data_IF_153753859506
#
_entry.id   IF_153753859506
#
_cell.length_a   1.000
_cell.length_b   1.000
_cell.length_c   1.000
_cell.angle_alpha   90.00
_cell.angle_beta   90.00
_cell.angle_gamma   90.00
#
_symmetry.space_group_name_H-M   'P 1'
#
loop_
_entity.id
_entity.type
_entity.pdbx_description
1 polymer ?
#
# COMPACT_ATOMS: atom_id res chain seq x y z
N UNK A 1 13.28 33.85 7.18
CA UNK A 1 12.04 32.76 7.38
C UNK A 1 12.42 31.74 7.50
N UNK A 2 12.96 31.71 9.07
CA UNK A 2 13.96 30.81 10.03
C UNK A 2 13.28 30.96 11.51
N UNK A 3 12.02 30.98 11.38
CA UNK A 3 11.85 31.27 13.03
C UNK A 3 10.71 30.58 13.39
N UNK A 4 9.63 29.68 12.89
CA UNK A 4 8.85 28.88 13.79
C UNK A 4 8.89 27.67 14.83
N UNK A 5 10.21 27.00 14.45
CA UNK A 5 10.50 25.63 15.36
C UNK A 5 11.27 25.98 16.55
N UNK A 6 11.71 27.40 16.78
CA UNK A 6 12.81 27.70 17.48
C UNK A 6 11.98 28.50 18.82
N UNK A 7 11.03 28.36 19.17
CA UNK A 7 10.25 28.46 20.73
C UNK A 7 10.82 27.33 21.84
N UNK A 8 11.33 27.89 22.69
CA UNK A 8 12.12 26.78 23.50
C UNK A 8 11.55 26.51 24.89
N UNK A 9 10.20 26.91 25.11
CA UNK A 9 9.35 26.41 25.65
C UNK A 9 8.46 25.78 25.40
N UNK A 10 8.13 25.07 24.52
CA UNK A 10 7.53 23.65 24.52
C UNK A 10 8.10 22.47 23.24
N UNK A 11 9.63 22.72 23.32
CA UNK A 11 10.43 21.18 22.75
C UNK A 11 10.26 20.33 23.80
N UNK A 12 9.47 19.23 23.44
CA UNK A 12 9.57 17.93 24.56
C UNK A 12 10.73 17.74 24.01
N UNK A 13 11.64 16.61 25.18
CA UNK A 13 13.39 16.21 24.77
C UNK A 13 13.50 15.49 23.99
N UNK A 14 13.50 15.82 22.61
CA UNK A 14 13.77 14.94 21.79
C UNK A 14 14.79 15.10 21.43
N UNK A 15 16.01 14.13 20.98
CA UNK A 15 17.33 14.69 20.27
C UNK A 15 17.29 14.65 18.95
N UNK A 16 17.31 15.58 18.43
CA UNK A 16 17.38 15.85 16.38
C UNK A 16 18.44 14.79 15.97
N UNK A 17 18.94 13.91 16.27
CA UNK A 17 19.65 12.71 15.48
C UNK A 17 19.12 11.52 16.05
N UNK A 18 18.26 11.29 16.72
CA UNK A 18 17.72 10.32 17.15
C UNK A 18 16.62 9.70 15.88
N UNK A 19 17.91 8.53 15.41
CA UNK A 19 17.29 7.81 14.18
C UNK A 19 16.09 6.31 14.41
N UNK A 20 16.30 6.46 15.80
CA UNK A 20 15.00 5.26 16.68
C UNK A 20 13.92 5.41 16.50
N UNK A 21 12.97 4.13 16.22
CA UNK A 21 11.54 4.47 15.98
C UNK A 21 10.91 4.45 17.53
N UNK A 22 10.13 5.28 17.45
CA UNK A 22 9.44 5.23 18.99
C UNK A 22 8.37 4.22 19.21
N UNK A 23 7.97 3.70 20.08
CA UNK A 23 7.15 2.04 20.02
C UNK A 23 6.04 2.20 18.80
N UNK A 24 4.86 3.42 19.65
CA UNK A 24 4.59 4.28 18.65
C UNK A 24 4.26 3.71 17.41
N UNK A 25 5.29 4.02 17.01
CA UNK A 25 6.17 4.40 15.64
C UNK A 25 5.96 2.84 14.73
N UNK A 26 7.07 2.08 15.77
CA UNK A 26 7.32 0.58 15.48
C UNK A 26 6.24 -0.60 15.61
N UNK A 27 5.13 -0.01 16.36
CA UNK A 27 4.24 -1.44 16.12
C UNK A 27 3.06 -1.10 15.84
N UNK A 28 2.54 0.56 16.12
CA UNK A 28 1.17 0.77 15.47
C UNK A 28 1.17 1.81 13.61
N UNK A 29 2.06 2.63 14.19
CA UNK A 29 2.14 3.59 12.90
C UNK A 29 2.49 3.07 11.60
N UNK A 30 3.83 2.15 11.31
CA UNK A 30 4.24 1.71 10.31
C UNK A 30 3.78 0.85 10.03
N UNK A 31 3.52 -0.84 10.96
CA UNK A 31 2.46 -1.22 10.40
C UNK A 31 0.78 -1.07 9.41
N UNK A 32 0.44 -0.31 10.50
CA UNK A 32 -0.77 0.38 9.91
C UNK A 32 -0.51 0.85 8.46
N UNK A 33 0.17 1.60 8.48
CA UNK A 33 0.91 2.27 6.96
C UNK A 33 1.30 1.71 6.11
N UNK A 34 2.08 0.37 6.55
CA UNK A 34 2.38 -0.76 5.73
C UNK A 34 1.08 -1.40 5.19
N UNK A 35 0.40 -1.97 6.08
CA UNK A 35 -0.76 -2.52 5.85
C UNK A 35 -1.63 -1.52 4.46
N UNK A 36 -2.15 -0.90 4.67
CA UNK A 36 -2.24 0.22 3.26
C UNK A 36 -2.18 0.00 1.62
N UNK A 37 -0.46 0.23 2.50
CA UNK A 37 0.30 0.16 1.13
C UNK A 37 0.41 -1.49 0.13
N UNK A 38 0.38 -2.46 1.33
CA UNK A 38 0.33 -3.54 0.64
C UNK A 38 -1.17 -4.13 0.52
N UNK A 39 -2.13 -3.78 0.59
CA UNK A 39 -3.38 -3.73 0.21
C UNK A 39 -3.68 -3.28 -1.29
N UNK A 40 -2.87 -2.16 -1.67
CA UNK A 40 -2.50 -1.67 -3.04
C UNK A 40 -1.55 -2.58 -4.07
N UNK A 41 -0.80 -2.80 -3.81
CA UNK A 41 0.55 -3.48 -4.11
C UNK A 41 0.08 -5.10 -4.78
N UNK A 42 -0.47 -5.73 -3.46
CA UNK A 42 -0.35 -7.22 -3.33
C UNK A 42 -2.21 -7.53 -4.43
N UNK A 43 -1.27 -8.28 -5.29
CA UNK A 43 -2.31 -8.98 -6.37
C UNK A 43 -2.06 -7.93 -7.83
N UNK A 44 -1.37 -6.86 -7.61
CA UNK A 44 -1.68 -5.87 -8.35
C UNK A 44 -0.97 -6.22 -9.87
N UNK A 45 -0.40 -6.99 -9.82
CA UNK A 45 0.23 -7.92 -11.28
C UNK A 45 -1.05 -9.06 -11.50
N UNK A 46 -1.23 -9.62 -10.92
CA UNK A 46 -2.53 -10.41 -11.15
C UNK A 46 -3.83 -9.32 -11.70
N UNK A 47 -4.32 -8.38 -11.34
CA UNK A 47 -5.10 -7.39 -11.60
C UNK A 47 -4.77 -6.59 -12.70
N UNK A 48 -2.96 -6.43 -12.98
CA UNK A 48 -3.11 -5.58 -14.06
C UNK A 48 -3.22 -6.81 -15.59
N UNK A 49 -2.49 -8.42 -15.32
CA UNK A 49 -2.83 -9.60 -16.36
C UNK A 49 -4.60 -9.38 -16.68
N UNK A 50 -5.40 -9.42 -15.39
CA UNK A 50 -6.72 -9.53 -15.76
C UNK A 50 -7.41 -8.01 -16.59
N UNK A 51 -7.13 -6.98 -16.23
CA UNK A 51 -7.27 -5.63 -16.80
C UNK A 51 -6.52 -5.85 -18.61
N UNK A 52 -5.45 -6.12 -19.00
CA UNK A 52 -4.65 -5.88 -20.39
C UNK A 52 -5.58 -7.56 -21.60
N UNK A 53 -6.02 -8.47 -20.68
CA UNK A 53 -6.71 -9.58 -21.25
C UNK A 53 -8.12 -8.95 -21.71
N UNK A 54 -8.86 -8.46 -20.81
CA UNK A 54 -10.02 -7.85 -20.66
C UNK A 54 -10.30 -6.35 -22.07
N UNK A 55 -8.97 -6.08 -21.68
CA UNK A 55 -8.85 -4.71 -23.12
C UNK A 55 -8.54 -5.05 -24.09
N UNK A 56 -7.74 -6.47 -24.40
CA UNK A 56 -7.57 -7.18 -25.48
C UNK A 56 -8.95 -7.70 -26.19
N UNK A 57 -9.73 -8.73 -25.16
CA UNK A 57 -11.06 -9.35 -25.63
C UNK A 57 -12.10 -8.50 -25.78
N UNK A 58 -12.06 -7.69 -25.17
CA UNK A 58 -13.10 -6.41 -25.23
C UNK A 58 -14.19 -6.85 -23.74
N UNK A 59 -15.02 -5.68 -23.07
CA UNK A 59 -15.54 -5.83 -21.74
C UNK A 59 -16.32 -7.03 -21.69
N UNK A 60 -17.26 -7.70 -22.18
CA UNK A 60 -18.65 -8.57 -22.74
C UNK A 60 -17.90 -9.75 -22.54
N UNK A 61 -17.34 -9.84 -23.85
CA UNK A 61 -16.49 -11.39 -24.42
C UNK A 61 -14.78 -11.75 -23.37
N UNK A 62 -14.49 -10.70 -23.01
CA UNK A 62 -13.22 -11.02 -21.94
C UNK A 62 -13.84 -11.47 -20.51
N UNK A 63 -15.00 -11.04 -19.80
CA UNK A 63 -15.42 -12.16 -19.06
C UNK A 63 -15.19 -13.63 -18.85
N UNK A 64 -15.97 -14.04 -20.15
CA UNK A 64 -15.74 -15.65 -20.60
C UNK A 64 -13.79 -15.99 -20.78
N UNK A 65 -13.59 -15.44 -22.04
CA UNK A 65 -12.31 -15.76 -22.25
C UNK A 65 -11.02 -15.59 -21.14
N UNK A 66 -10.95 -14.19 -20.29
CA UNK A 66 -9.86 -14.10 -19.14
C UNK A 66 -10.06 -14.75 -18.08
N UNK A 67 -10.87 -16.09 -18.14
CA UNK A 67 -11.14 -16.87 -16.62
C UNK A 67 -9.66 -17.50 -15.85
N UNK A 68 -8.76 -18.04 -16.45
CA UNK A 68 -7.51 -18.22 -16.15
C UNK A 68 -7.06 -17.18 -15.74
N UNK A 69 -6.92 -15.47 -15.76
CA UNK A 69 -6.41 -14.23 -15.28
C UNK A 69 -7.23 -13.93 -13.99
N UNK A 70 -8.50 -14.35 -13.77
CA UNK A 70 -9.61 -14.02 -12.97
C UNK A 70 -9.47 -14.87 -11.87
N UNK A 71 -9.30 -16.08 -12.25
CA UNK A 71 -9.03 -16.88 -10.87
C UNK A 71 -7.66 -17.31 -10.56
N UNK A 72 -6.80 -16.41 -11.06
CA UNK A 72 -5.03 -15.65 -10.30
C UNK A 72 -5.67 -14.88 -9.71
N UNK A 73 -6.33 -13.48 -10.24
CA UNK A 73 -6.51 -12.35 -9.10
C UNK A 73 -7.60 -12.73 -7.66
N UNK A 74 -8.30 -13.93 -7.87
CA UNK A 74 -9.52 -14.25 -6.81
C UNK A 74 -8.57 -15.24 -5.49
N UNK A 75 -7.92 -16.09 -6.46
CA UNK A 75 -6.81 -16.94 -5.51
C UNK A 75 -6.22 -15.98 -5.15
N UNK A 76 -5.19 -14.76 -5.71
CA UNK A 76 -4.78 -13.57 -4.85
C UNK A 76 -5.51 -13.30 -3.72
N UNK A 77 -6.54 -12.34 -3.84
CA UNK A 77 -7.34 -11.91 -3.22
C UNK A 77 -7.82 -12.61 -2.05
N UNK A 78 -7.90 -13.58 -2.38
CA UNK A 78 -8.69 -14.78 -1.26
C UNK A 78 -7.50 -15.49 -0.26
N UNK A 79 -6.21 -15.52 -0.74
CA UNK A 79 -5.11 -16.21 0.26
C UNK A 79 -4.57 -14.91 1.40
N UNK A 80 -4.80 -13.58 1.24
CA UNK A 80 -4.33 -12.57 2.02
C UNK A 80 -5.68 -11.67 2.97
#
# INVERSE_FOLDING_TARGET
>A
MELVCMSPLLASNGDPNDRSLRRLEADILIPNRMNEQVQKVECRESLEDLVQCIKKEGSFIGMRKCRKELERYETCQLAN
#
